data_IF_624076862851
#
_entry.id   IF_624076862851
#
_cell.length_a   1.000
_cell.length_b   1.000
_cell.length_c   1.000
_cell.angle_alpha   90.00
_cell.angle_beta   90.00
_cell.angle_gamma   90.00
#
_symmetry.space_group_name_H-M   'P 1'
#
loop_
_entity.id
_entity.type
_entity.pdbx_description
1 polymer ?
#
# COMPACT_ATOMS: atom_id res chain seq x y z
N UNK A 1 7.95 21.02 -20.57
CA UNK A 1 6.83 20.44 -19.88
C UNK A 1 6.71 21.08 -18.73
N UNK A 2 5.52 22.10 -18.58
CA UNK A 2 5.08 22.17 -17.06
C UNK A 2 4.98 21.14 -15.92
N UNK A 3 5.17 21.23 -14.95
CA UNK A 3 5.08 20.56 -14.08
C UNK A 3 3.51 20.86 -13.62
N UNK A 4 2.67 19.23 -13.63
CA UNK A 4 1.64 19.72 -13.58
C UNK A 4 1.17 19.97 -12.08
N UNK A 5 -0.30 20.93 -11.96
CA UNK A 5 -0.73 21.29 -10.98
C UNK A 5 -1.50 20.25 -10.20
N UNK A 6 -1.33 18.86 -10.32
CA UNK A 6 -1.62 17.63 -9.87
C UNK A 6 -0.34 16.76 -9.42
N UNK A 7 -1.08 15.69 -8.85
CA UNK A 7 0.13 14.57 -8.48
C UNK A 7 -0.99 13.21 -9.37
N UNK A 8 -0.19 13.02 -10.21
CA UNK A 8 -1.01 12.26 -11.57
C UNK A 8 -0.25 10.29 -10.84
N UNK A 9 -1.37 9.29 -10.94
CA UNK A 9 -1.22 8.15 -10.86
C UNK A 9 -1.48 7.37 -11.94
N UNK A 10 -0.46 7.13 -12.33
CA UNK A 10 0.13 6.52 -13.80
C UNK A 10 0.68 4.95 -13.03
N UNK A 11 0.56 4.70 -12.18
CA UNK A 11 1.71 3.27 -11.78
C UNK A 11 3.00 3.28 -12.23
N UNK A 12 3.79 1.98 -12.07
CA UNK A 12 5.00 1.61 -12.39
C UNK A 12 5.27 1.76 -13.71
N UNK A 13 4.87 2.67 -14.85
CA UNK A 13 5.14 2.39 -16.24
C UNK A 13 6.19 2.82 -16.64
N UNK A 14 7.07 3.47 -15.70
CA UNK A 14 8.52 3.66 -16.19
C UNK A 14 10.06 2.06 -15.96
N UNK A 15 8.90 0.94 -15.58
CA UNK A 15 9.94 -0.21 -15.27
C UNK A 15 9.75 -0.77 -16.39
N UNK A 16 9.72 -1.01 -17.56
CA UNK A 16 9.82 -1.35 -18.59
C UNK A 16 8.94 -2.71 -18.83
N UNK A 17 8.52 -3.38 -17.92
CA UNK A 17 7.55 -4.81 -17.99
C UNK A 17 6.55 -4.67 -17.09
N UNK A 18 5.62 -5.58 -17.62
CA UNK A 18 4.51 -5.66 -16.78
C UNK A 18 5.01 -6.70 -15.46
N UNK A 19 4.82 -6.76 -14.20
CA UNK A 19 5.64 -7.80 -13.15
C UNK A 19 4.34 -8.14 -12.26
N UNK A 20 3.98 -8.95 -11.45
CA UNK A 20 3.06 -9.58 -10.81
C UNK A 20 3.21 -8.62 -9.62
N UNK A 21 1.64 -9.27 -8.94
CA UNK A 21 1.47 -8.44 -7.76
C UNK A 21 1.81 -10.12 -6.48
N UNK A 22 2.57 -10.17 -5.61
CA UNK A 22 3.28 -11.11 -4.96
C UNK A 22 2.37 -11.23 -4.29
N UNK A 23 2.33 -12.58 -3.28
CA UNK A 23 1.65 -12.37 -1.94
C UNK A 23 2.56 -11.65 -1.08
N UNK A 24 2.26 -11.23 0.37
CA UNK A 24 3.24 -10.59 1.18
C UNK A 24 4.15 -11.80 1.74
N UNK A 25 3.55 -12.93 1.86
CA UNK A 25 4.59 -13.84 2.26
C UNK A 25 5.26 -14.63 1.32
N UNK A 26 5.50 -14.95 0.00
CA UNK A 26 5.97 -15.07 -1.15
C UNK A 26 7.26 -13.83 -1.19
N UNK A 27 6.71 -12.81 -1.10
CA UNK A 27 8.14 -11.08 -1.27
C UNK A 27 8.57 -11.58 0.05
N UNK A 28 8.19 -11.92 0.96
CA UNK A 28 8.92 -12.00 2.25
C UNK A 28 9.80 -13.11 2.11
N UNK A 29 9.50 -14.84 2.01
CA UNK A 29 10.38 -15.80 1.93
C UNK A 29 11.07 -15.85 0.82
N UNK A 30 11.22 -15.36 -0.09
CA UNK A 30 11.65 -15.94 -1.59
C UNK A 30 12.15 -14.02 -2.42
N UNK A 31 11.98 -13.03 -2.26
CA UNK A 31 12.00 -11.94 -2.72
C UNK A 31 12.70 -10.93 -1.63
N UNK A 32 13.84 -11.38 -0.85
CA UNK A 32 14.37 -10.54 0.02
C UNK A 32 15.36 -8.98 -0.30
N UNK A 33 15.85 -8.77 -1.40
CA UNK A 33 15.24 -7.49 -2.25
C UNK A 33 14.25 -6.65 -2.16
N UNK A 34 13.23 -7.30 -2.75
CA UNK A 34 12.27 -6.59 -3.21
C UNK A 34 11.29 -6.05 -1.68
N UNK A 35 11.36 -7.13 -0.71
CA UNK A 35 10.85 -7.12 0.55
C UNK A 35 11.54 -6.25 1.38
N UNK A 36 12.72 -5.88 1.34
CA UNK A 36 13.62 -4.63 1.96
C UNK A 36 13.30 -3.70 1.61
N UNK A 37 13.17 -3.61 0.16
CA UNK A 37 12.65 -2.33 -0.55
C UNK A 37 11.23 -1.54 -0.04
N UNK A 38 10.60 -2.62 0.07
CA UNK A 38 8.90 -2.41 0.33
C UNK A 38 8.82 -2.22 1.96
N UNK A 39 9.54 -2.31 2.58
CA UNK A 39 9.48 -2.08 4.07
C UNK A 39 10.65 -0.64 4.34
N UNK A 40 11.45 -0.45 3.86
CA UNK A 40 12.06 0.99 3.82
C UNK A 40 11.09 2.42 2.92
N UNK A 41 10.86 1.93 1.85
CA UNK A 41 9.78 2.78 1.24
C UNK A 41 8.99 2.95 2.15
N UNK A 42 8.29 2.28 2.87
CA UNK A 42 6.87 2.46 3.95
C UNK A 42 7.49 3.23 4.84
N UNK A 43 8.62 3.33 5.40
CA UNK A 43 9.21 3.80 6.62
C UNK A 43 9.17 5.64 6.14
N UNK A 44 9.91 5.49 4.67
CA UNK A 44 10.18 7.11 4.43
C UNK A 44 8.70 7.83 3.98
N UNK A 45 7.75 6.68 3.26
CA UNK A 45 6.86 7.27 3.26
C UNK A 45 5.59 7.64 4.64
N UNK A 46 6.01 6.63 5.43
CA UNK A 46 5.57 7.40 7.27
C UNK A 46 6.42 8.74 7.77
N UNK A 47 7.30 8.88 7.18
CA UNK A 47 8.41 9.77 7.70
C UNK A 47 8.70 9.33 8.72
N UNK A 48 8.85 7.87 8.92
CA UNK A 48 9.96 7.86 9.72
C UNK A 48 11.23 7.33 9.71
N UNK A 49 12.43 7.97 10.39
CA UNK A 49 13.86 7.81 9.95
C UNK A 49 14.56 6.41 9.78
N UNK A 50 15.43 6.62 9.13
CA UNK A 50 16.19 4.98 8.21
C UNK A 50 17.31 5.39 9.90
N UNK A 51 17.45 4.51 10.46
CA UNK A 51 17.63 4.53 12.07
C UNK A 51 19.54 4.78 11.76
N UNK A 52 19.65 5.08 11.39
CA UNK A 52 21.68 5.83 10.92
C UNK A 52 21.41 6.55 9.91
N UNK A 53 21.93 8.34 10.53
CA UNK A 53 22.08 9.27 9.88
C UNK A 53 23.03 9.22 8.85
N UNK A 54 23.56 8.31 9.09
CA UNK A 54 25.44 8.36 8.38
C UNK A 54 25.15 7.30 7.16
N UNK A 55 23.93 6.22 7.56
CA UNK A 55 23.67 5.35 5.62
C UNK A 55 23.23 6.23 4.59
N UNK A 56 23.69 5.44 3.58
CA UNK A 56 23.75 6.16 2.45
C UNK A 56 21.96 6.19 1.81
N UNK A 57 21.31 5.91 2.89
CA UNK A 57 19.62 5.87 2.46
C UNK A 57 19.34 7.25 3.42
N UNK A 58 20.07 7.64 4.29
CA UNK A 58 19.51 8.88 4.94
C UNK A 58 19.23 10.47 4.11
N UNK A 59 20.08 10.20 2.83
CA UNK A 59 19.58 11.08 1.46
C UNK A 59 18.20 11.11 0.87
N UNK A 60 17.50 9.80 0.94
CA UNK A 60 16.37 9.64 0.15
C UNK A 60 15.28 9.73 1.33
N UNK A 61 14.51 10.55 0.94
CA UNK A 61 13.21 11.29 1.51
C UNK A 61 12.19 11.63 0.42
N UNK A 62 11.18 11.79 1.07
CA UNK A 62 9.73 12.28 0.46
C UNK A 62 9.53 13.20 -0.31
N UNK A 63 9.87 13.33 -1.85
CA UNK A 63 10.06 14.98 -2.24
C UNK A 63 8.72 15.64 -1.99
N UNK A 64 7.74 14.52 -2.60
CA UNK A 64 6.07 14.90 -2.95
C UNK A 64 5.57 15.15 -1.56
N UNK A 65 4.82 15.84 -0.96
CA UNK A 65 4.17 15.46 -0.02
C UNK A 65 2.68 14.96 0.61
N UNK A 66 2.23 15.06 -1.15
CA UNK A 66 0.78 14.15 -1.23
C UNK A 66 0.75 12.21 -1.44
N UNK A 67 2.36 12.47 -1.28
CA UNK A 67 2.70 10.97 -1.23
C UNK A 67 2.81 10.55 0.09
N UNK A 68 3.02 11.20 1.43
CA UNK A 68 2.87 11.03 2.56
C UNK A 68 1.83 9.68 3.13
N UNK A 69 2.24 8.76 3.59
CA UNK A 69 0.82 8.16 4.18
C UNK A 69 0.10 8.48 4.68
N UNK A 70 0.03 9.71 5.61
CA UNK A 70 -1.12 10.56 6.04
C UNK A 70 -1.73 11.24 5.10
N UNK A 71 -1.34 11.96 3.80
CA UNK A 71 -1.71 12.40 2.98
C UNK A 71 -2.79 11.23 2.37
N UNK A 72 -1.78 10.32 1.74
CA UNK A 72 -2.95 9.53 1.03
C UNK A 72 -4.20 8.84 1.85
N UNK A 73 -3.65 8.36 3.11
CA UNK A 73 -4.92 7.97 3.74
C UNK A 73 -5.95 8.73 4.09
N UNK A 74 -5.76 9.88 4.36
CA UNK A 74 -6.53 10.47 4.37
C UNK A 74 -7.28 10.94 3.10
N UNK A 75 -7.21 10.16 1.88
CA UNK A 75 -8.09 10.03 0.72
C UNK A 75 -8.91 8.86 1.39
N UNK A 76 -9.13 8.07 2.02
CA UNK A 76 -10.31 7.24 2.52
C UNK A 76 -11.01 7.60 3.53
N UNK A 77 -10.91 8.79 3.70
CA UNK A 77 -11.86 9.10 5.14
C UNK A 77 -11.05 10.58 5.86
N UNK A 78 -11.17 10.02 7.24
CA UNK A 78 -10.53 11.24 8.25
C UNK A 78 -9.32 11.63 7.85
N UNK A 79 -9.04 13.24 7.89
CA UNK A 79 -9.86 14.34 8.22
C UNK A 79 -10.83 15.00 7.56
N UNK A 80 -11.23 14.35 6.27
CA UNK A 80 -12.23 14.57 5.25
C UNK A 80 -11.98 16.12 5.08
N UNK A 81 -10.53 16.36 4.87
CA UNK A 81 -9.66 17.33 4.03
C UNK A 81 -9.61 16.95 2.34
N UNK A 82 -9.61 17.79 1.15
CA UNK A 82 -9.23 17.99 0.37
C UNK A 82 -7.57 17.18 0.04
N UNK A 83 -7.31 15.91 -0.59
CA UNK A 83 -5.90 15.64 -0.60
C UNK A 83 -5.04 16.99 -1.45
N UNK A 84 -3.87 16.91 -0.74
CA UNK A 84 -3.09 18.29 -1.18
C UNK A 84 -2.34 17.56 -2.48
N UNK A 85 -2.71 16.60 -3.05
CA UNK A 85 -2.03 16.02 -4.24
C UNK A 85 -3.02 16.39 -5.38
N UNK A 86 -4.55 16.84 -5.38
CA UNK A 86 -5.34 17.37 -6.26
C UNK A 86 -5.10 18.79 -6.92
N UNK A 87 -4.69 19.62 -5.76
CA UNK A 87 -4.80 21.50 -5.80
C UNK A 87 -5.42 22.01 -6.86
N UNK A 88 -6.84 21.49 -6.04
CA UNK A 88 -7.73 22.18 -6.91
C UNK A 88 -8.11 24.20 -6.46
N UNK A 89 -8.70 25.04 -7.02
CA UNK A 89 -8.30 26.21 -6.53
C UNK A 89 -9.14 26.26 -5.12
N UNK A 90 -8.40 27.53 -5.22
CA UNK A 90 -9.12 27.73 -3.44
C UNK A 90 -10.82 27.79 -3.38
N UNK A 91 -11.19 28.12 -4.21
CA UNK A 91 -12.68 28.34 -3.58
C UNK A 91 -13.37 26.63 -4.06
N UNK A 92 -12.70 25.92 -4.55
CA UNK A 92 -12.73 23.82 -4.50
C UNK A 92 -12.60 23.55 -3.24
N UNK A 93 -11.64 23.76 -2.80
CA UNK A 93 -10.76 23.35 -1.47
C UNK A 93 -11.95 22.72 -0.13
N UNK A 94 -13.03 23.88 -0.36
CA UNK A 94 -13.53 23.95 0.83
C UNK A 94 -14.28 22.96 1.18
N UNK A 95 -13.80 21.89 2.29
CA UNK A 95 -14.28 20.87 2.77
C UNK A 95 -16.09 20.96 3.04
N UNK A 96 -17.24 20.28 2.59
CA UNK A 96 -18.22 20.57 2.88
C UNK A 96 -18.33 19.64 4.25
N UNK A 97 -17.50 19.08 5.04
CA UNK A 97 -16.84 18.59 6.34
C UNK A 97 -16.75 19.20 7.50
N UNK A 98 -17.68 19.91 8.62
CA UNK A 98 -17.13 20.32 10.23
C UNK A 98 -17.83 19.48 10.87
N UNK A 99 -16.91 19.25 11.98
CA UNK A 99 -17.33 18.39 12.80
C UNK A 99 -18.14 18.88 14.05
N UNK A 100 -18.29 19.90 14.23
CA UNK A 100 -19.34 20.79 14.98
C UNK A 100 -20.66 21.10 14.61
N UNK A 101 -20.38 20.44 12.55
CA UNK A 101 -22.10 20.15 12.63
C UNK A 101 -22.55 18.68 12.65
N UNK A 102 -23.93 18.69 13.47
CA UNK A 102 -24.51 17.64 13.42
C UNK A 102 -24.68 16.72 12.29
N UNK A 103 -25.47 17.42 11.11
CA UNK A 103 -25.32 16.81 9.89
C UNK A 103 -23.89 15.74 9.37
N UNK A 104 -22.79 16.46 9.87
CA UNK A 104 -21.54 15.23 10.09
C UNK A 104 -21.28 14.35 10.81
N UNK A 105 -22.07 13.83 12.24
CA UNK A 105 -22.17 12.89 13.05
C UNK A 105 -21.75 11.57 12.77
N UNK A 106 -22.08 11.42 11.77
CA UNK A 106 -22.48 9.79 10.89
C UNK A 106 -22.54 9.61 9.74
N UNK A 107 -21.28 7.96 9.41
CA UNK A 107 -21.55 7.61 7.96
C UNK A 107 -22.55 7.64 7.48
N UNK A 108 -23.55 8.76 6.97
CA UNK A 108 -23.89 8.55 5.77
C UNK A 108 -24.57 9.57 4.33
N UNK A 109 -24.13 9.15 3.56
CA UNK A 109 -23.69 8.99 2.27
C UNK A 109 -23.39 11.18 1.81
N UNK A 110 -21.91 11.24 1.58
CA UNK A 110 -21.78 12.14 1.01
C UNK A 110 -20.24 12.64 1.19
N UNK A 111 -19.44 12.34 2.09
CA UNK A 111 -18.40 12.92 2.79
C UNK A 111 -17.31 12.35 2.58
N UNK A 112 -16.45 12.75 1.55
CA UNK A 112 -14.94 12.04 0.72
C UNK A 112 -14.49 10.81 1.35
N UNK A 113 -14.12 9.67 0.22
CA UNK A 113 -12.78 8.66 -0.08
C UNK A 113 -13.53 7.79 0.34
N UNK A 114 -13.02 6.22 0.20
CA UNK A 114 -13.76 5.16 0.09
C UNK A 114 -15.05 4.48 -0.13
N UNK A 115 -15.25 5.06 -1.35
CA UNK A 115 -16.37 4.73 -2.40
C UNK A 115 -16.99 3.43 -1.09
N UNK A 116 -18.30 3.13 -0.48
CA UNK A 116 -18.51 1.99 0.08
C UNK A 116 -20.01 1.71 -0.30
N UNK A 117 -20.68 0.40 -0.37
CA UNK A 117 -21.94 0.20 -0.22
C UNK A 117 -22.28 0.36 -2.09
N UNK A 118 -21.33 0.56 -3.03
CA UNK A 118 -22.17 1.37 -4.36
C UNK A 118 -21.04 0.32 -5.67
N UNK A 119 -21.57 0.21 -6.53
CA UNK A 119 -20.56 -0.06 -7.91
C UNK A 119 -19.28 0.13 -8.11
N UNK A 120 -19.18 1.30 -7.67
CA UNK A 120 -17.73 1.99 -7.90
C UNK A 120 -16.99 1.27 -6.79
N UNK A 121 -17.13 0.78 -5.88
CA UNK A 121 -15.78 0.03 -4.64
C UNK A 121 -14.71 -0.35 -5.57
N UNK A 122 -15.21 -1.71 -6.57
CA UNK A 122 -13.96 -1.95 -7.14
C UNK A 122 -12.94 -0.89 -7.61
N UNK A 123 -13.62 -0.12 -8.82
CA UNK A 123 -12.59 0.67 -9.83
C UNK A 123 -12.16 1.87 -8.56
N UNK A 124 -12.77 2.31 -7.65
CA UNK A 124 -12.24 3.60 -6.24
C UNK A 124 -10.85 2.59 -5.85
N UNK A 125 -11.08 1.86 -5.30
CA UNK A 125 -10.25 1.11 -4.39
C UNK A 125 -8.74 0.90 -5.01
N UNK A 126 -9.31 0.23 -6.74
CA UNK A 126 -8.10 -0.12 -7.85
C UNK A 126 -6.81 1.10 -7.75
N UNK A 127 -7.58 2.20 -8.35
CA UNK A 127 -7.25 3.62 -8.31
C UNK A 127 -6.07 4.14 -6.68
N UNK A 128 -6.70 4.01 -6.04
CA UNK A 128 -6.28 3.97 -4.37
C UNK A 128 -4.95 3.00 -4.48
N UNK A 129 -5.15 1.49 -4.60
CA UNK A 129 -3.71 0.87 -4.05
C UNK A 129 -2.88 1.07 -5.62
N UNK A 130 -3.19 1.18 -6.78
CA UNK A 130 -2.15 2.18 -7.58
C UNK A 130 -1.62 3.22 -7.21
N UNK A 131 -1.87 4.09 -6.55
CA UNK A 131 -1.46 5.78 -6.03
C UNK A 131 -0.45 5.04 -5.12
N UNK A 132 -0.82 4.17 -4.17
CA UNK A 132 0.68 3.55 -3.32
C UNK A 132 1.27 2.85 -4.03
N UNK A 133 1.30 2.05 -4.58
CA UNK A 133 2.18 1.43 -5.27
C UNK A 133 3.51 2.39 -6.14
N UNK A 134 2.68 3.30 -6.87
CA UNK A 134 3.65 4.03 -7.50
C UNK A 134 4.06 4.73 -6.72
N UNK A 135 3.97 5.37 -5.62
CA UNK A 135 5.03 6.14 -4.33
C UNK A 135 6.03 5.20 -3.94
N UNK A 136 5.63 3.78 -3.46
CA UNK A 136 6.43 3.00 -2.60
C UNK A 136 7.09 3.18 -3.91
N UNK A 137 7.33 2.22 -5.06
CA UNK A 137 7.92 1.78 -6.13
C UNK A 137 8.57 3.11 -6.60
N UNK A 138 8.56 4.51 -6.49
CA UNK A 138 9.37 5.57 -6.75
C UNK A 138 10.39 5.65 -5.61
N UNK A 139 10.20 5.40 -4.49
CA UNK A 139 10.82 5.53 -3.02
C UNK A 139 11.67 4.37 -3.35
N UNK A 140 11.47 2.88 -3.59
CA UNK A 140 12.18 1.95 -3.40
C UNK A 140 13.29 1.87 -4.93
N UNK A 141 12.98 2.74 -5.57
CA UNK A 141 14.03 2.89 -6.67
C UNK A 141 15.43 3.75 -6.51
N UNK A 142 14.95 4.70 -5.78
CA UNK A 142 15.77 5.78 -5.07
C UNK A 142 16.68 5.21 -4.05
N UNK A 143 16.17 4.49 -3.17
CA UNK A 143 16.66 3.55 -2.45
C UNK A 143 17.52 2.67 -3.31
N UNK A 144 17.21 1.38 -3.94
CA UNK A 144 18.43 0.66 -4.52
C UNK A 144 19.53 1.64 -5.12
N UNK A 145 19.24 2.49 -6.11
CA UNK A 145 20.27 3.17 -6.47
C UNK A 145 21.26 4.29 -5.40
N UNK A 146 20.71 4.02 -4.50
CA UNK A 146 21.86 4.58 -3.24
C UNK A 146 22.54 3.26 -2.38
N UNK A 147 21.78 1.99 -2.58
CA UNK A 147 22.41 0.61 -2.26
C UNK A 147 23.26 0.42 -3.30
N UNK A 148 23.48 0.50 -3.70
CA UNK A 148 24.33 -0.74 -5.04
C UNK A 148 25.29 0.92 -5.42
N UNK A 149 25.02 2.28 -5.38
CA UNK A 149 26.22 3.37 -5.20
C UNK A 149 27.15 3.00 -4.18
N UNK A 150 26.80 2.83 -3.01
CA UNK A 150 27.37 2.70 -1.48
C UNK A 150 28.11 1.18 -1.55
N UNK A 151 27.78 0.23 -2.05
CA UNK A 151 28.19 -1.07 -1.76
C UNK A 151 28.48 -1.99 -3.17
N UNK A 152 29.63 -1.57 -3.39
CA UNK A 152 30.22 -2.60 -4.64
C UNK A 152 29.68 -3.83 -4.83
N UNK A 153 30.04 -4.50 -3.73
CA UNK A 153 29.27 -5.93 -3.65
C UNK A 153 27.73 -6.33 -4.20
N UNK A 154 27.19 -4.92 -3.80
CA UNK A 154 25.36 -5.02 -4.00
C UNK A 154 24.82 -4.85 -5.53
N UNK A 155 26.41 -4.41 -6.12
CA UNK A 155 25.73 -4.07 -7.40
C UNK A 155 24.80 -4.96 -8.46
N UNK A 156 23.98 -3.89 -8.60
CA UNK A 156 23.11 -4.85 -9.65
C UNK A 156 21.53 -6.36 -9.39
N UNK A 157 21.94 -5.74 -7.78
CA UNK A 157 21.15 -6.57 -7.20
C UNK A 157 19.54 -5.54 -7.06
N UNK A 158 19.74 -4.70 -6.27
CA UNK A 158 18.67 -3.83 -5.60
C UNK A 158 17.67 -2.69 -6.82
N UNK A 159 18.40 -2.42 -7.83
CA UNK A 159 17.97 -1.69 -8.95
C UNK A 159 16.75 -2.60 -9.40
N UNK A 160 16.98 -3.72 -10.31
CA UNK A 160 16.08 -4.86 -10.64
C UNK A 160 15.66 -5.20 -9.75
N UNK A 161 15.19 -5.65 -8.23
CA UNK A 161 14.53 -5.84 -7.65
C UNK A 161 13.44 -4.52 -7.17
N UNK A 162 14.34 -3.27 -7.36
CA UNK A 162 13.08 -1.96 -7.51
C UNK A 162 12.11 -1.91 -8.51
N UNK A 163 12.74 -2.64 -9.76
CA UNK A 163 11.37 -2.23 -11.08
C UNK A 163 10.82 -3.48 -11.36
N UNK A 164 10.73 -4.69 -10.71
CA UNK A 164 9.93 -5.89 -10.35
C UNK A 164 8.62 -5.35 -9.31
N UNK A 165 9.50 -4.68 -8.24
CA UNK A 165 8.46 -4.24 -6.86
C UNK A 165 7.26 -3.88 -7.43
N UNK A 166 6.26 -4.86 -6.62
CA UNK A 166 4.65 -4.25 -6.99
C UNK A 166 3.87 -4.36 -5.49
N UNK A 167 3.17 -3.91 -5.25
CA UNK A 167 2.48 -3.57 -4.19
C UNK A 167 1.81 -5.06 -3.41
N UNK A 168 2.51 -6.02 -2.48
CA UNK A 168 1.59 -6.99 -1.99
C UNK A 168 0.72 -7.11 -1.86
N UNK A 169 -0.36 -8.54 -2.23
CA UNK A 169 -1.20 -8.63 -1.48
C UNK A 169 -1.20 -9.57 -0.71
N UNK A 170 -2.29 -9.81 0.24
CA UNK A 170 -2.61 -10.37 1.24
C UNK A 170 -3.85 -11.69 0.65
N UNK A 171 -3.30 -12.72 0.99
CA UNK A 171 -4.31 -13.88 0.54
C UNK A 171 -4.88 -14.54 2.03
N UNK A 172 -6.04 -13.41 2.23
CA UNK A 172 -6.38 -13.99 3.55
C UNK A 172 -7.26 -15.59 3.75
N UNK A 173 -7.79 -16.09 2.33
CA UNK A 173 -8.44 -16.87 1.95
C UNK A 173 -7.43 -18.13 1.92
N UNK A 174 -6.10 -17.86 1.66
CA UNK A 174 -5.14 -19.47 1.63
C UNK A 174 -5.42 -20.10 2.70
N UNK A 175 -4.91 -21.52 2.10
CA UNK A 175 -5.14 -22.42 3.44
C UNK A 175 -3.80 -22.26 4.33
N UNK A 176 -2.96 -21.70 4.30
CA UNK A 176 -1.95 -21.70 5.02
C UNK A 176 -2.10 -20.27 5.97
N UNK A 177 -3.24 -19.76 5.79
CA UNK A 177 -3.44 -18.78 6.55
C UNK A 177 -4.30 -19.01 7.81
N UNK A 178 -4.29 -19.16 9.06
CA UNK A 178 -4.97 -19.78 9.99
C UNK A 178 -6.89 -18.91 10.03
N UNK A 179 -7.63 -20.01 9.86
CA UNK A 179 -9.00 -19.18 9.79
C UNK A 179 -8.75 -18.42 10.72
N UNK A 180 -9.52 -17.01 10.22
CA UNK A 180 -9.64 -15.98 11.15
C UNK A 180 -10.83 -16.14 12.01
N UNK A 181 -11.61 -17.02 11.67
CA UNK A 181 -12.47 -17.64 13.06
C UNK A 181 -11.84 -18.63 13.58
N UNK A 182 -10.79 -19.25 14.26
CA UNK A 182 -10.14 -19.85 14.91
C UNK A 182 -9.83 -19.22 15.97
N UNK A 183 -9.91 -17.65 15.44
CA UNK A 183 -9.51 -16.53 16.98
C UNK A 183 -10.58 -15.82 17.53
N UNK A 184 -11.54 -15.98 17.23
CA UNK A 184 -13.18 -16.23 17.34
C UNK A 184 -13.47 -17.40 18.56
N UNK A 185 -13.28 -17.59 19.72
CA UNK A 185 -13.90 -18.70 20.97
C UNK A 185 -15.34 -17.92 20.41
N UNK A 186 -16.22 -19.31 19.47
CA UNK A 186 -17.83 -19.21 19.37
C UNK A 186 -17.42 -19.82 20.79
N UNK A 187 -18.76 -18.75 21.94
CA UNK A 187 -18.98 -19.37 22.93
C UNK A 187 -20.29 -19.79 22.92
N UNK A 188 -20.37 -20.94 22.07
CA UNK A 188 -22.11 -21.85 21.66
C UNK A 188 -21.18 -23.13 21.75
N UNK A 189 -22.16 -24.42 21.90
CA UNK A 189 -21.49 -25.83 21.46
C UNK A 189 -21.40 -25.60 19.54
N UNK A 190 -20.48 -25.81 19.41
CA UNK A 190 -20.31 -26.56 17.80
C UNK A 190 -21.56 -27.66 17.94
N UNK A 191 -22.40 -27.86 16.96
CA UNK A 191 -23.04 -28.63 16.56
C UNK A 191 -22.29 -30.15 16.27
N UNK A 192 -23.55 -30.72 17.18
CA UNK A 192 -22.77 -32.80 17.05
C UNK A 192 -22.28 -33.48 15.86
N UNK A 193 -22.92 -32.71 14.52
CA UNK A 193 -22.93 -32.80 13.35
C UNK A 193 -21.90 -32.07 12.45
N UNK A 194 -21.34 -31.25 13.12
CA UNK A 194 -19.82 -30.30 12.40
C UNK A 194 -19.17 -31.49 12.42
N UNK A 195 -18.70 -31.39 10.99
CA UNK A 195 -17.57 -32.16 10.82
C UNK A 195 -16.48 -31.80 9.75
N UNK A 196 -15.58 -31.20 10.40
CA UNK A 196 -14.11 -30.45 9.75
C UNK A 196 -13.84 -31.02 8.76
N UNK A 197 -13.88 -30.22 7.14
CA UNK A 197 -13.47 -31.00 6.25
C UNK A 197 -12.00 -31.21 5.54
N UNK A 198 -11.69 -31.47 7.04
CA UNK A 198 -9.51 -31.65 6.47
C UNK A 198 -9.64 -32.40 5.17
N UNK A 199 -9.27 -31.71 4.37
CA UNK A 199 -9.00 -32.17 2.85
C UNK A 199 -7.71 -32.90 3.05
N UNK A 200 -7.16 -34.19 3.64
CA UNK A 200 -5.88 -34.43 3.11
C UNK A 200 -5.36 -33.76 1.79
N UNK A 201 -4.49 -33.60 1.98
CA UNK A 201 -3.67 -32.92 0.58
C UNK A 201 -2.59 -34.02 0.48
N UNK A 202 -3.62 -34.72 -0.39
CA UNK A 202 -3.00 -36.06 -1.25
C UNK A 202 -1.32 -35.38 -1.99
N UNK A 203 0.33 -35.70 -1.40
CA UNK A 203 0.92 -35.25 -2.45
C UNK A 203 0.41 -35.76 -3.86
N UNK A 204 0.61 -35.14 -4.51
CA UNK A 204 0.43 -35.87 -6.04
C UNK A 204 2.16 -35.52 -6.55
N UNK A 205 2.84 -36.76 -5.91
CA UNK A 205 4.49 -36.76 -7.04
C UNK A 205 4.33 -36.51 -8.21
N UNK A 206 4.50 -35.51 -9.22
CA UNK A 206 4.70 -35.33 -10.50
C UNK A 206 6.22 -35.40 -10.78
#
# INVERSE_FOLDING_TARGET
MSNPDYYPVVGRKDTGANYDRLSIQELQSNHPYQFTLFILAFLVIQERPLTDPQSPLSAVFLENPAGSFGAIASIHGKPYQEWIGDKRKELEKIADFNSNDRKDTGPVPSRFGGVHGAVSFPPWHRSYLLLLEQIIGTIAEKLAQALEQSSAGERNLWVPAARQLRFPYWDWAAEDVPNPLSYYPFVGEIPPDFQDVVREVRSLSY
#
